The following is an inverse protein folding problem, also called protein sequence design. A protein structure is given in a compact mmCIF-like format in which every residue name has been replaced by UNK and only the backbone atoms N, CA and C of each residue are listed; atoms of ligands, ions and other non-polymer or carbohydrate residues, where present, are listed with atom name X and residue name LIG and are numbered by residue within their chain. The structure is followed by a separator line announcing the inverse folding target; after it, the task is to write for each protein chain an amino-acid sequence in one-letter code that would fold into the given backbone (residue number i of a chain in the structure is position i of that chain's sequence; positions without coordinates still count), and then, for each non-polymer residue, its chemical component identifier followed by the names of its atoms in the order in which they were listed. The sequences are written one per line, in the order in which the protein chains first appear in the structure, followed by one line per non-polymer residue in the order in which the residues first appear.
data_IF_329739657178
#
_entry.id   IF_329739657178
#
_cell.length_a   1.000
_cell.length_b   1.000
_cell.length_c   1.000
_cell.angle_alpha   90.00
_cell.angle_beta   90.00
_cell.angle_gamma   90.00
#
_symmetry.space_group_name_H-M   'P 1'
#
loop_
_entity.id
_entity.type
_entity.pdbx_description
1 polymer ?
#
# COMPACT_ATOMS: atom_id res chain seq x y z
N UNK A 1 -10.20 -7.50 14.60
CA UNK A 1 -11.82 -7.69 15.44
C UNK A 1 -12.62 -8.54 14.69
N UNK A 2 -13.24 -9.87 15.26
CA UNK A 2 -14.21 -10.45 13.91
C UNK A 2 -15.31 -9.85 14.47
N UNK A 3 -16.33 -9.51 12.82
CA UNK A 3 -17.84 -9.34 13.25
C UNK A 3 -17.93 -7.76 13.30
N UNK A 4 -16.47 -7.08 13.01
CA UNK A 4 -16.73 -6.01 13.03
C UNK A 4 -17.07 -5.09 11.58
N UNK A 5 -17.66 -4.65 10.69
CA UNK A 5 -17.76 -3.72 9.60
C UNK A 5 -16.74 -3.31 9.51
N UNK A 6 -16.57 -3.03 8.56
CA UNK A 6 -15.83 -1.28 7.82
C UNK A 6 -16.58 -0.45 8.23
N UNK A 7 -15.82 1.47 8.10
CA UNK A 7 -16.17 2.19 8.75
C UNK A 7 -15.87 3.10 7.69
N UNK A 8 -15.12 2.73 6.38
CA UNK A 8 -14.97 2.83 5.47
C UNK A 8 -15.69 2.24 4.12
N UNK A 9 -15.96 2.54 2.82
CA UNK A 9 -16.52 2.81 1.94
C UNK A 9 -14.77 1.90 1.07
N UNK A 10 -14.88 0.91 0.33
CA UNK A 10 -14.01 0.55 -1.14
C UNK A 10 -13.27 1.67 -1.38
N UNK A 11 -14.43 2.76 -2.40
CA UNK A 11 -13.62 3.87 -2.64
C UNK A 11 -13.12 4.94 -2.18
N UNK A 12 -13.56 5.44 -0.53
CA UNK A 12 -12.79 5.65 0.35
C UNK A 12 -11.14 5.12 0.55
N UNK A 13 -10.75 3.85 1.09
CA UNK A 13 -9.89 3.53 0.91
C UNK A 13 -9.23 3.16 -0.41
N UNK A 14 -9.35 2.90 -1.68
CA UNK A 14 -8.77 3.47 -2.84
C UNK A 14 -8.51 5.02 -2.96
N UNK A 15 -9.35 6.25 -2.68
CA UNK A 15 -8.73 7.32 -2.75
C UNK A 15 -7.79 7.64 -1.99
N UNK A 16 -7.91 7.24 -0.42
CA UNK A 16 -6.80 7.56 0.43
C UNK A 16 -5.60 7.05 0.10
N UNK A 17 -5.27 5.63 -0.52
CA UNK A 17 -3.94 4.71 -1.26
C UNK A 17 -3.90 5.61 -2.35
N UNK A 18 -3.96 6.54 -3.09
CA UNK A 18 -4.00 7.18 -4.38
C UNK A 18 -3.44 8.17 -4.19
N UNK A 19 -4.35 9.14 -3.64
CA UNK A 19 -4.17 11.00 -3.57
C UNK A 19 -2.86 11.15 -3.30
N UNK A 20 -2.65 12.18 -3.73
CA UNK A 20 -0.98 13.09 -3.66
C UNK A 20 -1.56 14.37 -3.45
N UNK A 21 -2.61 14.95 -3.04
CA UNK A 21 -2.60 16.02 -2.86
C UNK A 21 -2.54 16.43 -1.41
N UNK A 22 -2.86 15.69 -0.43
CA UNK A 22 -2.17 15.63 0.90
C UNK A 22 -0.87 14.36 1.15
N UNK A 23 -0.19 15.61 1.66
CA UNK A 23 1.69 14.83 1.80
C UNK A 23 1.19 14.47 3.56
N UNK A 24 1.84 13.33 3.55
CA UNK A 24 2.07 13.42 5.20
C UNK A 24 3.91 12.29 5.23
N UNK A 25 4.34 12.56 6.25
CA UNK A 25 5.61 12.16 6.78
C UNK A 25 5.10 10.79 6.60
N UNK A 26 6.38 9.76 6.71
CA UNK A 26 6.14 8.44 6.88
C UNK A 26 6.44 8.49 9.01
N UNK A 27 5.08 7.47 9.26
CA UNK A 27 5.20 7.44 10.87
C UNK A 27 6.30 6.42 11.47
N UNK A 28 6.93 6.53 13.03
CA UNK A 28 7.48 5.55 13.82
C UNK A 28 7.56 4.16 13.03
N UNK A 29 8.48 3.37 12.79
CA UNK A 29 8.40 1.88 12.54
C UNK A 29 7.92 1.57 11.09
N UNK A 30 7.90 2.89 10.35
CA UNK A 30 7.99 2.46 8.67
C UNK A 30 8.97 3.36 7.80
N UNK A 31 9.84 4.23 8.76
CA UNK A 31 11.16 4.53 8.38
C UNK A 31 11.78 3.83 7.76
N UNK A 32 12.33 3.97 6.51
CA UNK A 32 13.52 3.48 5.58
C UNK A 32 14.73 2.75 6.13
N UNK A 33 14.29 1.09 5.78
CA UNK A 33 15.77 0.65 6.40
C UNK A 33 16.75 0.17 5.46
N UNK A 34 17.93 0.20 5.30
CA UNK A 34 18.84 -0.08 4.38
C UNK A 34 19.18 -1.57 5.10
N UNK A 35 17.90 -2.49 4.04
CA UNK A 35 17.90 -3.84 4.41
C UNK A 35 17.95 -4.87 2.89
N UNK A 36 18.33 -3.84 1.65
CA UNK A 36 18.75 -4.73 0.54
C UNK A 36 20.27 -4.36 -0.16
N UNK A 37 21.02 -5.09 -0.59
CA UNK A 37 22.07 -4.40 -1.08
C UNK A 37 22.14 -3.39 -2.31
N UNK A 38 20.84 -3.63 -2.98
CA UNK A 38 20.66 -3.20 -4.27
C UNK A 38 19.93 -2.93 -4.64
N UNK A 39 19.17 -2.23 -5.15
CA UNK A 39 17.72 -2.34 -6.43
C UNK A 39 17.47 -3.06 -6.80
N UNK A 40 18.44 -4.10 -7.94
CA UNK A 40 18.25 -5.39 -8.22
C UNK A 40 17.42 -6.59 -7.06
N UNK A 41 18.08 -6.57 -5.86
CA UNK A 41 17.67 -7.34 -4.98
C UNK A 41 16.40 -6.65 -4.32
N UNK A 42 16.37 -6.06 -4.00
CA UNK A 42 14.90 -5.03 -3.64
C UNK A 42 13.82 -5.60 -4.65
N UNK A 43 13.74 -4.98 -5.94
CA UNK A 43 12.78 -5.59 -6.47
C UNK A 43 12.70 -6.90 -6.82
N UNK A 44 13.49 -8.06 -7.23
CA UNK A 44 13.78 -9.26 -6.60
C UNK A 44 12.18 -9.65 -5.55
N UNK A 45 12.53 -8.90 -4.41
CA UNK A 45 11.67 -9.39 -3.28
C UNK A 45 10.55 -8.69 -3.24
N UNK A 46 10.33 -7.85 -3.69
CA UNK A 46 9.28 -6.91 -4.17
C UNK A 46 8.27 -7.99 -5.21
N UNK A 47 9.06 -8.50 -6.64
CA UNK A 47 7.83 -9.07 -7.02
C UNK A 47 7.54 -10.52 -6.42
N UNK A 48 8.28 -11.31 -5.72
CA UNK A 48 8.14 -12.48 -5.35
C UNK A 48 6.78 -12.44 -4.51
N UNK A 49 6.75 -11.49 -3.61
CA UNK A 49 6.03 -10.82 -2.68
C UNK A 49 4.82 -10.68 -3.12
N UNK A 50 4.38 -9.85 -4.18
CA UNK A 50 3.41 -9.46 -4.93
C UNK A 50 3.13 -10.96 -5.43
N UNK A 51 3.42 -11.95 -6.21
CA UNK A 51 2.97 -13.20 -6.36
C UNK A 51 2.42 -13.93 -5.51
N UNK A 52 3.22 -14.20 -4.16
CA UNK A 52 2.34 -14.40 -3.08
C UNK A 52 1.20 -13.86 -2.76
N UNK A 53 0.95 -13.13 -2.51
CA UNK A 53 -0.39 -11.70 -2.15
C UNK A 53 -0.92 -12.27 -3.38
N UNK A 54 -1.12 -11.99 -4.41
CA UNK A 54 -1.81 -12.62 -5.86
C UNK A 54 -2.44 -14.25 -5.44
N UNK A 55 -1.44 -14.61 -5.09
CA UNK A 55 -1.90 -16.09 -5.28
C UNK A 55 -2.96 -16.72 -3.94
N UNK A 56 -2.29 -15.73 -2.70
CA UNK A 56 -3.37 -15.98 -1.77
C UNK A 56 -4.96 -15.18 -1.82
N UNK A 57 -4.78 -14.08 -2.29
CA UNK A 57 -6.07 -13.46 -2.79
C UNK A 57 -6.96 -14.56 -3.33
N UNK A 58 -6.14 -14.85 -4.19
CA UNK A 58 -7.45 -15.95 -5.74
C UNK A 58 -7.39 -16.82 -5.41
N UNK A 59 -6.91 -17.53 -3.84
CA UNK A 59 -7.34 -19.04 -3.45
C UNK A 59 -7.66 -19.15 -2.06
N UNK A 60 -7.76 -17.82 -1.46
CA UNK A 60 -8.22 -17.85 0.04
C UNK A 60 -9.51 -17.74 0.06
N UNK A 61 -9.96 -19.15 1.03
CA UNK A 61 -11.06 -19.16 1.38
C UNK A 61 -11.37 -18.61 3.30
N UNK A 62 -10.44 -17.31 3.29
CA UNK A 62 -10.65 -16.48 4.72
C UNK A 62 -11.88 -15.65 4.15
N UNK A 63 -12.50 -15.49 4.97
CA UNK A 63 -13.37 -14.55 5.19
C UNK A 63 -12.79 -13.30 5.97
N UNK A 64 -12.86 -12.52 4.51
CA UNK A 64 -11.96 -10.94 4.86
C UNK A 64 -12.73 -10.29 4.90
N UNK A 65 -13.91 -9.94 4.71
CA UNK A 65 -14.95 -9.45 4.97
C UNK A 65 -15.73 -8.85 6.53
N UNK A 66 -15.15 -9.87 7.19
CA UNK A 66 -15.92 -9.81 8.06
C UNK A 66 -15.01 -9.56 9.39
N UNK A 67 -13.59 -9.62 9.18
CA UNK A 67 -13.00 -9.20 9.69
C UNK A 67 -11.89 -7.88 9.75
N UNK A 68 -12.19 -7.14 11.01
CA UNK A 68 -11.94 -5.31 10.79
C UNK A 68 -10.43 -4.89 11.48
N UNK A 69 -9.85 -4.05 11.74
CA UNK A 69 -9.07 -3.87 12.66
C UNK A 69 -8.96 -1.91 12.34
N UNK A 70 -8.38 -1.40 13.33
CA UNK A 70 -8.43 0.08 13.45
C UNK A 70 -6.86 0.26 12.91
N UNK A 71 -7.04 1.26 11.60
CA UNK A 71 -6.24 1.51 11.02
C UNK A 71 -6.64 3.41 10.72
N UNK A 72 -5.62 4.15 10.74
CA UNK A 72 -5.46 5.87 10.67
C UNK A 72 -7.02 6.48 11.22
N UNK A 73 -7.40 5.71 12.40
CA UNK A 73 -8.49 6.73 13.31
C UNK A 73 -10.07 5.93 12.84
N UNK A 74 -9.86 4.57 11.72
CA UNK A 74 -10.91 4.23 11.51
C UNK A 74 -11.10 2.24 10.93
N UNK A 75 -12.06 1.75 11.24
CA UNK A 75 -12.17 0.59 11.33
C UNK A 75 -11.67 0.17 9.68
N UNK A 76 -11.24 -0.54 9.25
CA UNK A 76 -11.50 -1.38 7.37
C UNK A 76 -11.39 -2.84 7.76
N UNK A 77 -11.66 -3.64 6.70
CA UNK A 77 -11.58 -4.84 6.87
C UNK A 77 -10.44 -4.93 5.94
N UNK A 78 -10.05 -6.79 6.22
CA UNK A 78 -9.03 -7.17 5.75
C UNK A 78 -8.99 -7.24 3.96
N UNK A 79 -9.75 -7.15 3.11
CA UNK A 79 -10.00 -7.51 1.61
C UNK A 79 -9.56 -5.72 1.39
N UNK A 80 -10.35 -4.63 2.35
CA UNK A 80 -9.84 -3.59 1.86
C UNK A 80 -8.36 -2.98 2.11
N UNK A 81 -7.52 -4.15 3.53
CA UNK A 81 -6.12 -4.05 3.60
C UNK A 81 -5.39 -4.06 2.24
N UNK A 82 -5.60 -5.45 1.84
CA UNK A 82 -5.35 -5.80 0.44
C UNK A 82 -5.34 -4.77 -0.82
N UNK A 83 -6.54 -4.04 -0.58
CA UNK A 83 -6.68 -3.23 -1.82
C UNK A 83 -6.10 -1.81 -1.67
N UNK A 84 -5.69 -1.27 -0.36
CA UNK A 84 -4.68 -0.33 0.23
C UNK A 84 -3.28 -0.40 -0.26
N UNK A 85 -2.77 -1.57 -0.16
CA UNK A 85 -1.61 -2.12 -0.24
C UNK A 85 -0.97 -1.90 -1.89
N UNK A 86 -2.27 -2.36 -2.30
CA UNK A 86 -2.32 -2.45 -4.21
C UNK A 86 -1.96 -0.89 -4.25
N UNK A 87 -3.32 -0.03 -4.00
CA UNK A 87 -3.03 1.65 -4.49
C UNK A 87 -2.03 2.29 -3.65
N UNK A 88 -1.78 1.77 -2.67
CA UNK A 88 -0.15 2.46 -1.89
C UNK A 88 0.42 1.92 -2.96
N UNK A 89 1.05 0.86 -3.80
CA UNK A 89 1.93 1.11 -4.89
C UNK A 89 2.24 2.24 -5.83
N UNK A 90 0.83 2.36 -6.16
CA UNK A 90 0.33 3.41 -7.44
C UNK A 90 0.76 5.14 -6.82
N UNK A 91 0.60 5.16 -5.01
CA UNK A 91 1.02 6.22 -4.70
C UNK A 91 2.04 6.83 -4.59
N UNK A 92 3.08 5.62 -4.80
CA UNK A 92 4.78 6.03 -4.85
C UNK A 92 5.19 5.63 -6.22
N UNK A 93 4.39 5.21 -7.49
CA UNK A 93 4.41 5.43 -8.54
C UNK A 93 4.13 6.75 -9.24
N UNK A 94 3.23 7.29 -8.75
CA UNK A 94 2.73 8.89 -8.92
C UNK A 94 4.09 9.87 -8.21
N UNK A 95 4.40 9.47 -7.10
CA UNK A 95 5.38 10.48 -6.66
C UNK A 95 6.65 10.65 -7.12
N UNK A 96 6.88 8.87 -7.82
CA UNK A 96 8.45 8.73 -8.63
C UNK A 96 8.01 9.64 -10.12
N UNK A 97 6.60 9.93 -10.53
CA UNK A 97 6.52 10.89 -11.58
C UNK A 97 6.90 12.31 -11.36
N UNK A 98 6.22 12.47 -10.40
CA UNK A 98 6.16 13.83 -9.96
C UNK A 98 7.46 14.41 -9.40
N UNK A 99 8.56 13.61 -8.90
CA UNK A 99 9.88 13.81 -8.94
C UNK A 99 10.59 14.63 -10.36
N UNK A 100 10.51 13.33 -11.41
CA UNK A 100 11.13 13.05 -12.29
C UNK A 100 10.41 14.29 -13.32
N UNK A 101 9.25 14.59 -13.23
CA UNK A 101 8.51 15.83 -13.40
C UNK A 101 9.42 17.54 -13.10
N UNK A 102 10.24 17.50 -12.01
CA UNK A 102 10.99 18.09 -11.04
C UNK A 102 11.81 19.08 -12.02
N UNK A 103 11.55 20.36 -12.56
CA UNK A 103 12.80 20.95 -13.23
C UNK A 103 14.24 20.37 -12.94
N UNK A 104 14.16 20.64 -11.57
CA UNK A 104 15.78 20.39 -10.81
C UNK A 104 16.09 18.74 -10.99
N UNK A 105 15.35 17.45 -11.31
CA UNK A 105 15.54 16.30 -12.14
C UNK A 105 16.46 16.15 -12.95
N UNK A 106 17.58 15.41 -12.57
CA UNK A 106 18.67 15.44 -13.10
C UNK A 106 18.57 14.75 -14.67
N UNK A 107 19.31 15.57 -15.60
CA UNK A 107 19.13 14.96 -17.23
C UNK A 107 20.29 14.27 -17.93
N UNK A 108 20.01 13.08 -18.38
CA UNK A 108 21.47 12.44 -19.01
C UNK A 108 21.94 13.16 -20.01
#
# INVERSE_FOLDING_TARGET
MKDKKSQATDADVMWYGIDRVVHTKTGGGHEKVDTYKDLGEALGRFQALRITMTEYIKTTQDDLRTHSFGDYGELIDCWQWMLEISTHSERHINQIREIKNDPNFPKK
#
